data_IF_415827364335
#
_entry.id   IF_415827364335
#
_cell.length_a   1.000
_cell.length_b   1.000
_cell.length_c   1.000
_cell.angle_alpha   90.00
_cell.angle_beta   90.00
_cell.angle_gamma   90.00
#
_symmetry.space_group_name_H-M   'P 1'
#
loop_
_entity.id
_entity.type
_entity.pdbx_description
1 polymer ?
#
# COMPACT_ATOMS: atom_id res chain seq x y z
N UNK A 1 -31.85 -14.90 6.25
CA UNK A 1 -32.15 -13.79 6.36
C UNK A 1 -32.09 -13.02 5.33
N UNK A 2 -32.33 -12.57 4.10
CA UNK A 2 -31.97 -11.40 3.26
C UNK A 2 -32.62 -10.28 3.80
N UNK A 3 -31.35 -9.08 3.92
CA UNK A 3 -31.37 -7.84 3.84
C UNK A 3 -32.30 -7.00 2.66
N UNK A 4 -33.18 -7.09 2.79
CA UNK A 4 -33.79 -5.82 1.55
C UNK A 4 -33.05 -4.70 1.95
N UNK A 5 -31.82 -4.47 1.18
CA UNK A 5 -31.61 -2.96 0.50
C UNK A 5 -32.89 -2.05 0.00
N UNK A 6 -33.67 -1.57 0.97
CA UNK A 6 -34.27 -0.33 0.16
C UNK A 6 -33.67 0.79 0.30
N UNK A 7 -33.51 0.98 -0.73
CA UNK A 7 -32.66 2.17 -1.62
C UNK A 7 -33.39 3.04 -1.92
N UNK A 8 -33.16 4.43 -1.59
CA UNK A 8 -33.66 5.77 -1.33
C UNK A 8 -33.92 6.44 -2.69
N UNK A 9 -34.91 6.72 -3.49
CA UNK A 9 -35.09 6.66 -4.84
C UNK A 9 -34.34 8.19 -5.03
N UNK A 10 -34.31 9.15 -3.90
CA UNK A 10 -33.50 10.33 -4.20
C UNK A 10 -31.62 10.12 -4.26
N UNK A 11 -31.42 9.45 -3.59
CA UNK A 11 -30.05 8.62 -4.04
C UNK A 11 -29.79 7.88 -5.07
N UNK A 12 -30.71 7.14 -5.74
CA UNK A 12 -30.44 6.21 -7.25
C UNK A 12 -30.67 7.69 -7.93
N UNK A 13 -31.64 8.55 -7.92
CA UNK A 13 -31.84 9.19 -8.88
C UNK A 13 -30.48 10.12 -9.28
N UNK A 14 -29.67 10.52 -8.27
CA UNK A 14 -28.55 11.35 -8.47
C UNK A 14 -27.14 10.26 -9.18
N UNK A 15 -27.48 9.05 -8.61
CA UNK A 15 -26.29 8.20 -8.79
C UNK A 15 -26.63 7.71 -10.29
N UNK A 16 -27.72 7.28 -11.04
CA UNK A 16 -28.51 7.56 -12.41
C UNK A 16 -27.66 8.71 -13.50
N UNK A 17 -27.64 9.74 -13.04
CA UNK A 17 -27.28 10.71 -13.37
C UNK A 17 -25.86 10.80 -13.57
N UNK A 18 -24.97 10.68 -12.92
CA UNK A 18 -23.77 10.94 -12.27
C UNK A 18 -22.99 9.34 -13.37
N UNK A 19 -24.13 8.51 -13.37
CA UNK A 19 -23.23 7.64 -14.66
C UNK A 19 -23.87 7.33 -15.66
N UNK A 20 -24.77 8.52 -16.24
CA UNK A 20 -25.57 9.13 -17.74
C UNK A 20 -24.09 10.13 -18.11
N UNK A 21 -23.70 11.00 -17.22
CA UNK A 21 -22.98 11.82 -17.59
C UNK A 21 -21.73 10.90 -17.91
N UNK A 22 -21.13 10.46 -17.13
CA UNK A 22 -19.56 9.16 -17.34
C UNK A 22 -19.78 8.85 -18.15
N UNK A 23 -21.10 7.98 -18.91
CA UNK A 23 -21.11 6.99 -19.63
C UNK A 23 -21.01 8.18 -21.61
N UNK A 24 -20.85 9.23 -21.17
CA UNK A 24 -20.69 10.45 -22.49
C UNK A 24 -19.43 10.36 -23.12
N UNK A 25 -19.03 9.86 -21.89
CA UNK A 25 -16.98 10.37 -22.00
C UNK A 25 -16.47 8.69 -21.84
N UNK A 26 -16.94 7.79 -21.54
CA UNK A 26 -16.09 6.51 -20.74
C UNK A 26 -17.34 5.53 -21.47
N UNK A 27 -16.83 4.79 -22.66
CA UNK A 27 -17.98 3.63 -23.06
C UNK A 27 -17.94 2.68 -21.89
N UNK A 28 -18.65 2.65 -20.94
CA UNK A 28 -18.50 1.54 -19.87
C UNK A 28 -18.72 0.30 -19.93
N UNK A 29 -18.79 -0.19 -21.28
CA UNK A 29 -18.28 -1.86 -21.86
C UNK A 29 -16.21 -1.98 -22.05
N UNK A 30 -15.89 -0.51 -21.68
CA UNK A 30 -14.86 -1.07 -21.70
C UNK A 30 -14.10 -1.21 -20.30
N UNK A 31 -14.75 -0.76 -19.50
CA UNK A 31 -14.00 -0.63 -17.93
C UNK A 31 -14.79 -2.21 -17.62
N UNK A 32 -15.32 -2.84 -17.83
CA UNK A 32 -15.45 -3.98 -17.37
C UNK A 32 -14.48 -5.24 -17.40
N UNK A 33 -13.70 -5.54 -16.30
CA UNK A 33 -13.05 -6.64 -16.12
C UNK A 33 -13.20 -7.02 -15.12
N UNK A 34 -14.53 -7.57 -14.46
CA UNK A 34 -14.83 -8.17 -13.59
C UNK A 34 -15.20 -9.54 -13.03
N UNK A 35 -14.74 -10.53 -13.69
CA UNK A 35 -14.83 -11.72 -12.94
C UNK A 35 -13.51 -12.73 -13.52
N UNK A 36 -13.01 -12.49 -14.21
CA UNK A 36 -11.82 -13.42 -14.60
C UNK A 36 -10.68 -12.79 -15.36
N UNK A 37 -9.64 -12.99 -14.13
CA UNK A 37 -8.27 -11.93 -14.23
C UNK A 37 -7.94 -11.62 -15.41
N UNK A 38 -7.03 -10.31 -15.58
CA UNK A 38 -6.66 -9.49 -16.42
C UNK A 38 -5.76 -11.24 -17.98
N UNK A 39 -6.60 -10.52 -19.01
CA UNK A 39 -6.04 -11.59 -20.14
C UNK A 39 -4.94 -10.88 -20.90
N UNK A 40 -4.34 -11.66 -21.27
CA UNK A 40 -3.26 -11.45 -21.99
C UNK A 40 -3.40 -10.38 -22.88
N UNK A 41 -4.45 -10.24 -23.85
CA UNK A 41 -4.49 -9.09 -24.55
C UNK A 41 -4.90 -7.58 -23.54
N UNK A 42 -5.07 -7.71 -22.64
CA UNK A 42 -5.44 -6.74 -21.53
C UNK A 42 -4.19 -6.45 -21.06
N UNK A 43 -2.81 -7.12 -20.71
CA UNK A 43 -1.71 -6.78 -20.40
C UNK A 43 -1.02 -6.16 -20.97
N UNK A 44 -1.28 -6.54 -22.32
CA UNK A 44 -0.47 -6.18 -23.58
C UNK A 44 -1.11 -5.06 -23.37
N UNK A 45 -2.43 -4.33 -23.51
CA UNK A 45 -3.13 -2.90 -23.66
C UNK A 45 -2.59 -2.50 -22.70
N UNK A 46 -2.60 -2.21 -21.63
CA UNK A 46 -1.78 -1.87 -20.35
C UNK A 46 -0.54 -1.45 -20.79
N UNK A 47 0.22 -2.58 -21.48
CA UNK A 47 1.53 -2.57 -21.72
C UNK A 47 1.68 -1.37 -22.79
N UNK A 48 0.91 -1.37 -23.46
CA UNK A 48 0.81 -0.22 -24.64
C UNK A 48 1.04 1.19 -24.36
N UNK A 49 0.43 1.27 -23.07
CA UNK A 49 0.23 2.57 -22.16
C UNK A 49 1.59 2.58 -21.54
N UNK A 50 2.87 2.31 -22.16
CA UNK A 50 4.37 2.21 -21.06
C UNK A 50 4.23 3.83 -20.80
N UNK A 51 3.87 3.89 -20.00
CA UNK A 51 4.31 5.40 -19.02
C UNK A 51 5.52 6.14 -19.35
N UNK A 52 6.18 6.86 -20.27
CA UNK A 52 6.91 7.42 -20.57
C UNK A 52 7.94 7.36 -20.03
N UNK A 53 9.35 7.09 -20.01
CA UNK A 53 10.57 7.08 -19.23
C UNK A 53 10.52 8.40 -18.43
N UNK A 54 10.21 8.90 -19.54
CA UNK A 54 10.45 11.04 -19.50
C UNK A 54 9.13 11.20 -18.05
N UNK A 55 7.97 10.64 -17.93
CA UNK A 55 7.28 10.86 -17.04
C UNK A 55 7.72 11.36 -15.33
N UNK A 56 7.52 12.35 -14.87
CA UNK A 56 7.96 12.62 -13.65
C UNK A 56 6.60 11.87 -12.59
N UNK A 57 6.92 11.65 -11.70
CA UNK A 57 6.14 10.68 -10.70
C UNK A 57 6.37 11.32 -9.42
N UNK A 58 5.84 12.98 -9.24
CA UNK A 58 6.10 13.49 -8.34
C UNK A 58 7.64 14.01 -8.30
N UNK A 59 8.55 14.59 -6.94
CA UNK A 59 10.09 14.78 -7.73
C UNK A 59 10.20 13.59 -7.94
N UNK A 60 10.22 13.03 -8.34
CA UNK A 60 11.27 11.39 -9.13
C UNK A 60 10.44 11.34 -10.56
N UNK A 61 11.53 10.95 -10.88
CA UNK A 61 11.19 10.21 -12.68
C UNK A 61 10.60 8.80 -12.65
N UNK A 62 9.83 8.21 -13.52
CA UNK A 62 9.41 6.73 -13.58
C UNK A 62 10.59 5.93 -12.88
N UNK A 63 11.86 6.01 -14.06
CA UNK A 63 12.53 5.14 -13.35
C UNK A 63 13.23 4.73 -11.56
N UNK A 64 13.37 6.20 -11.45
CA UNK A 64 13.77 6.63 -10.15
C UNK A 64 13.19 6.03 -9.63
N UNK A 65 11.80 5.99 -9.04
CA UNK A 65 10.25 5.41 -8.38
C UNK A 65 10.36 3.92 -8.43
N UNK A 66 10.92 3.31 -9.67
CA UNK A 66 10.73 1.95 -9.40
C UNK A 66 12.30 1.42 -8.86
N UNK A 67 13.11 1.95 -9.14
CA UNK A 67 14.40 1.55 -8.66
C UNK A 67 14.03 1.52 -6.92
N UNK A 68 13.15 2.60 -6.80
CA UNK A 68 13.16 2.38 -5.03
C UNK A 68 12.13 1.44 -4.63
N UNK A 69 10.70 1.24 -5.26
CA UNK A 69 9.76 -0.11 -5.29
C UNK A 69 10.75 -1.03 -5.20
N UNK A 70 11.58 -1.48 -5.96
CA UNK A 70 12.60 -2.48 -6.09
C UNK A 70 13.13 -2.80 -5.00
N UNK A 71 13.83 -1.66 -4.39
CA UNK A 71 14.61 -1.80 -3.04
C UNK A 71 13.69 -1.91 -1.66
N UNK A 72 12.45 -1.18 -2.04
CA UNK A 72 11.79 -1.60 -0.80
C UNK A 72 11.37 -2.99 -0.50
N UNK A 73 10.94 -3.80 -1.82
CA UNK A 73 10.78 -4.91 -1.71
C UNK A 73 11.49 -6.03 -1.74
N UNK A 74 12.80 -5.72 -2.19
CA UNK A 74 13.73 -6.64 -1.41
C UNK A 74 14.48 -6.68 0.26
N UNK A 75 14.04 -4.93 0.61
CA UNK A 75 13.96 -5.17 1.96
C UNK A 75 13.22 -5.42 2.73
N UNK A 76 11.97 -5.28 2.16
CA UNK A 76 10.08 -6.17 2.81
C UNK A 76 10.87 -7.53 2.68
N UNK A 77 11.33 -7.93 1.96
CA UNK A 77 11.78 -9.99 2.12
C UNK A 77 12.81 -10.16 3.12
N UNK A 78 13.61 -9.30 3.02
CA UNK A 78 14.62 -9.59 4.21
C UNK A 78 14.45 -9.08 5.51
N UNK A 79 13.59 -8.10 5.78
CA UNK A 79 12.70 -7.82 7.43
C UNK A 79 13.01 -9.19 8.66
N UNK A 80 13.99 -8.60 9.29
CA UNK A 80 14.44 -9.67 10.85
C UNK A 80 13.31 -9.31 11.69
N UNK A 81 11.79 -9.73 12.00
CA UNK A 81 11.29 -8.98 12.71
C UNK A 81 11.47 -9.46 14.74
N UNK A 82 12.37 -10.72 14.40
CA UNK A 82 13.17 -11.27 15.89
C UNK A 82 14.04 -10.12 16.47
N UNK A 83 14.29 -10.38 17.87
CA UNK A 83 14.92 -9.42 18.65
C UNK A 83 16.14 -9.94 18.39
N UNK A 84 16.96 -8.55 17.52
CA UNK A 84 17.98 -8.40 17.64
C UNK A 84 19.10 -7.85 18.58
N UNK A 85 20.28 -8.18 18.96
CA UNK A 85 21.02 -7.22 19.95
C UNK A 85 22.26 -6.91 18.99
N UNK A 86 22.07 -5.55 18.87
CA UNK A 86 23.21 -5.13 18.05
C UNK A 86 24.50 -4.24 18.76
N UNK A 87 24.32 -4.38 20.25
CA UNK A 87 25.57 -3.99 20.99
C UNK A 87 25.33 -4.82 22.43
N UNK A 88 26.14 -6.08 22.15
CA UNK A 88 26.40 -6.86 23.18
C UNK A 88 26.70 -6.48 24.47
N UNK A 89 27.70 -5.21 24.68
CA UNK A 89 28.32 -4.45 26.03
C UNK A 89 27.04 -3.72 26.51
N UNK A 90 26.25 -2.96 25.86
CA UNK A 90 25.15 -2.05 26.36
C UNK A 90 24.15 -3.33 27.02
N UNK A 91 23.88 -4.18 26.16
CA UNK A 91 22.96 -5.77 27.02
C UNK A 91 23.65 -6.30 28.10
N UNK A 92 24.99 -6.62 28.40
CA UNK A 92 25.73 -6.99 29.46
C UNK A 92 25.54 -5.96 30.28
N UNK A 93 25.69 -4.48 30.29
CA UNK A 93 25.74 -3.77 31.18
C UNK A 93 24.16 -3.28 31.88
N UNK A 94 23.50 -3.48 31.30
CA UNK A 94 22.07 -3.04 31.36
C UNK A 94 21.32 -4.60 32.47
N UNK A 95 22.12 -5.71 32.13
CA UNK A 95 21.88 -6.77 33.12
C UNK A 95 22.51 -6.76 34.55
N UNK A 96 23.86 -6.20 34.34
CA UNK A 96 24.48 -6.06 35.82
C UNK A 96 23.62 -4.82 36.98
N UNK A 97 23.25 -3.70 36.14
CA UNK A 97 22.61 -2.56 36.61
C UNK A 97 21.27 -2.71 37.72
N UNK A 98 21.70 -2.65 38.80
CA UNK A 98 20.63 -2.27 40.34
C UNK A 98 19.31 -1.82 39.36
N UNK A 99 17.87 -2.77 40.00
CA UNK A 99 16.59 -2.54 39.73
C UNK A 99 15.92 -2.58 40.58
N UNK A 100 14.93 -1.46 41.01
CA UNK A 100 13.57 -1.98 41.90
C UNK A 100 12.26 -1.50 40.51
N UNK A 101 11.28 -3.05 40.97
CA UNK A 101 10.37 -2.73 40.08
C UNK A 101 10.48 -3.35 38.91
N UNK A 102 11.72 -3.58 38.68
CA UNK A 102 12.23 -3.37 36.96
C UNK A 102 12.58 -2.30 36.71
N UNK A 103 12.75 -0.93 37.41
CA UNK A 103 13.34 -0.01 36.26
C UNK A 103 14.80 0.31 37.10
N UNK A 104 15.76 0.72 36.64
CA UNK A 104 16.97 1.07 36.45
C UNK A 104 16.80 2.08 38.36
N UNK A 105 17.56 2.14 38.84
CA UNK A 105 18.05 2.84 40.33
C UNK A 105 19.15 3.50 39.94
N UNK A 106 19.50 5.07 40.31
CA UNK A 106 20.60 5.10 41.02
C UNK A 106 21.32 4.72 42.46
N UNK A 107 22.53 4.36 42.19
CA UNK A 107 23.00 4.27 43.91
C UNK A 107 22.55 5.86 44.38
N UNK A 108 21.41 5.92 45.41
CA UNK A 108 21.79 7.29 46.30
C UNK A 108 22.93 7.24 47.11
N UNK A 109 23.35 8.19 46.40
CA UNK A 109 24.94 8.51 47.56
C UNK A 109 24.35 9.27 48.93
#
# INVERSE_FOLDING_TARGET
>A
MNDNNISDPFTQANIQKADAFLAQFIDIKQLLPIKEGLTKEMIEYFNQFKFSTQMQIGPLSYQERQKKIQKYRQKRNTRQFSKKNHYDYRTKKAKSRQREKGRFVSNNK
#
